data_IF_719733524303
#
_entry.id   IF_719733524303
#
_cell.length_a   1.000
_cell.length_b   1.000
_cell.length_c   1.000
_cell.angle_alpha   90.00
_cell.angle_beta   90.00
_cell.angle_gamma   90.00
#
_symmetry.space_group_name_H-M   'P 1'
#
loop_
_entity.id
_entity.type
_entity.pdbx_description
1 polymer ?
#
# COMPACT_ATOMS: atom_id res chain seq x y z
N UNK A 1 3.88 2.98 12.99
CA UNK A 1 2.46 3.31 12.80
C UNK A 1 1.67 2.38 12.37
N UNK A 2 0.29 2.12 12.61
CA UNK A 2 -0.02 1.06 12.52
C UNK A 2 -1.30 1.28 11.61
N UNK A 3 -1.24 -0.42 10.27
CA UNK A 3 -2.55 -0.18 9.34
C UNK A 3 -3.78 -0.45 10.06
N UNK A 4 -4.75 0.60 9.60
CA UNK A 4 -6.09 0.59 10.07
C UNK A 4 -6.94 0.01 8.96
N UNK A 5 -6.39 -0.73 8.25
CA UNK A 5 -7.95 -1.54 7.42
C UNK A 5 -8.44 -0.06 6.43
N UNK A 6 -8.20 0.88 6.23
CA UNK A 6 -8.91 2.10 5.67
C UNK A 6 -9.70 1.83 3.93
N UNK A 7 -8.50 1.09 3.23
CA UNK A 7 -8.46 0.47 2.47
C UNK A 7 -8.47 1.61 0.64
N UNK A 8 -7.73 2.33 1.39
CA UNK A 8 -7.42 3.87 0.27
C UNK A 8 -5.95 3.25 -0.81
N UNK A 9 -5.49 2.62 -0.46
CA UNK A 9 -4.16 1.75 -0.85
C UNK A 9 -4.65 1.01 -1.98
N UNK A 10 -6.06 0.11 -1.78
CA UNK A 10 -6.47 -0.73 -3.04
C UNK A 10 -7.06 -0.07 -4.03
N UNK A 11 -7.54 1.21 -4.02
CA UNK A 11 -8.62 1.97 -4.88
C UNK A 11 -6.88 2.40 -5.83
N UNK A 12 -6.23 3.33 -5.46
CA UNK A 12 -5.18 3.61 -5.69
C UNK A 12 -4.20 2.52 -6.39
N UNK A 13 -4.18 1.20 -6.95
CA UNK A 13 -3.05 0.45 -7.30
C UNK A 13 -4.04 0.03 -8.62
N UNK A 14 -3.04 0.41 -9.47
CA UNK A 14 -3.11 0.15 -10.71
C UNK A 14 -3.34 -1.04 -11.40
N UNK A 15 -2.79 -2.38 -10.18
CA UNK A 15 -2.77 -3.62 -10.87
C UNK A 15 -3.22 -4.45 -10.25
N UNK A 16 -4.19 -3.97 -9.16
CA UNK A 16 -4.90 -4.83 -7.80
C UNK A 16 -3.77 -5.90 -7.38
N UNK A 17 -2.82 -5.31 -6.83
CA UNK A 17 -1.74 -5.75 -6.19
C UNK A 17 -1.97 -5.86 -4.33
N UNK A 18 -2.82 -5.26 -3.95
CA UNK A 18 -3.05 -5.12 -2.72
C UNK A 18 -4.37 -5.57 -2.46
N UNK A 19 -4.26 -6.49 -0.88
CA UNK A 19 -5.40 -6.80 -0.45
C UNK A 19 -5.97 -6.17 0.88
N UNK A 20 -6.84 -5.59 1.58
CA UNK A 20 -6.91 -5.36 3.25
C UNK A 20 -7.81 -6.64 3.73
N UNK A 21 -7.50 -7.18 4.79
CA UNK A 21 -8.36 -8.08 5.49
C UNK A 21 -8.11 -7.56 7.07
N UNK A 22 -7.08 -7.23 7.39
CA UNK A 22 -6.98 -6.02 8.58
C UNK A 22 -5.66 -5.78 8.48
N UNK A 23 -4.49 -5.49 7.67
CA UNK A 23 -3.28 -5.08 7.46
C UNK A 23 -2.85 -5.13 5.94
N UNK A 24 -2.99 -4.17 5.13
CA UNK A 24 -2.84 -4.12 3.78
C UNK A 24 -1.40 -5.16 3.38
N UNK A 25 -1.51 -5.98 2.85
CA UNK A 25 -0.96 -6.70 1.98
C UNK A 25 -0.07 -6.46 0.52
N UNK A 26 1.13 -6.20 0.00
CA UNK A 26 1.53 -6.36 -1.01
C UNK A 26 1.94 -7.43 -1.56
N UNK A 27 1.35 -7.60 -2.56
CA UNK A 27 1.18 -9.10 -3.62
C UNK A 27 2.55 -9.06 -4.93
N UNK A 28 3.10 -9.89 -5.38
CA UNK A 28 3.78 -10.49 -6.13
C UNK A 28 3.82 -9.15 -7.42
N UNK A 29 2.56 -8.82 -7.54
CA UNK A 29 2.46 -7.74 -8.57
C UNK A 29 2.89 -6.79 -9.07
N UNK A 30 3.69 -5.67 -7.67
CA UNK A 30 4.06 -4.44 -6.53
C UNK A 30 5.05 -3.88 -7.93
N UNK A 31 5.24 -3.63 -8.14
CA UNK A 31 6.22 -2.51 -9.57
C UNK A 31 7.30 -1.62 -8.62
N UNK A 32 6.59 -1.66 -7.29
CA UNK A 32 7.29 -0.21 -6.74
C UNK A 32 6.89 1.30 -7.07
N UNK A 33 5.92 1.75 -7.47
CA UNK A 33 5.74 2.38 -7.78
C UNK A 33 5.32 3.51 -6.81
N UNK A 34 5.28 3.44 -5.50
CA UNK A 34 5.13 4.50 -4.36
C UNK A 34 4.25 5.03 -3.98
N UNK A 35 2.80 4.95 -5.01
CA UNK A 35 1.68 5.58 -4.90
C UNK A 35 0.92 5.10 -3.41
N UNK A 36 0.87 3.95 -2.96
CA UNK A 36 0.61 3.12 -2.03
C UNK A 36 0.87 4.31 -0.74
N UNK A 37 2.36 4.60 -0.56
CA UNK A 37 2.53 5.62 0.57
C UNK A 37 2.22 6.88 0.40
N UNK A 38 2.12 7.30 -0.40
CA UNK A 38 1.73 8.61 -0.71
C UNK A 38 -0.18 9.07 0.17
N UNK A 39 -0.73 7.55 -0.22
CA UNK A 39 -2.16 7.55 0.13
C UNK A 39 -2.63 7.04 1.20
N UNK A 40 -1.68 6.32 2.42
CA UNK A 40 -1.70 6.12 3.33
C UNK A 40 -1.68 7.04 4.86
N UNK A 41 -2.89 7.74 5.26
CA UNK A 41 -2.89 8.53 5.97
C UNK A 41 -2.71 8.39 7.37
N UNK A 42 -2.14 6.74 7.57
CA UNK A 42 -1.39 6.49 8.70
C UNK A 42 0.42 6.12 8.73
N UNK A 43 1.07 6.19 7.04
CA UNK A 43 2.08 5.98 6.66
C UNK A 43 2.59 4.55 7.30
N UNK A 44 1.28 4.05 7.27
CA UNK A 44 1.79 2.87 7.63
C UNK A 44 2.68 1.75 6.25
N UNK A 45 2.94 2.24 5.22
CA UNK A 45 3.32 1.82 4.22
C UNK A 45 4.29 2.58 3.84
N UNK A 46 5.52 1.50 3.89
CA UNK A 46 7.09 1.89 2.92
C UNK A 46 7.11 1.28 2.19
N UNK A 47 8.37 1.84 1.03
CA UNK A 47 8.57 1.31 -0.33
C UNK A 47 10.38 0.99 0.26
N UNK A 48 10.87 0.27 0.61
CA UNK A 48 12.55 -0.03 0.51
C UNK A 48 13.37 0.25 -0.76
N UNK A 49 13.50 1.01 -1.27
CA UNK A 49 14.85 1.21 -1.83
C UNK A 49 14.58 2.43 -3.25
N UNK A 50 14.35 3.48 -2.49
CA UNK A 50 14.25 5.08 -3.68
C UNK A 50 15.18 5.96 -2.48
N UNK A 51 16.93 6.05 -3.11
CA UNK A 51 17.66 7.11 -2.91
C UNK A 51 17.14 8.07 -4.02
#
# INVERSE_FOLDING_TARGET
>A
MKCVGCGECVSVCPVDAIEVCVVAKIGDKCIGCGRCVMYCPVDAIYVEGGD
#
